data_IF_055316008726
#
_entry.id   IF_055316008726
#
_cell.length_a   1.000
_cell.length_b   1.000
_cell.length_c   1.000
_cell.angle_alpha   90.00
_cell.angle_beta   90.00
_cell.angle_gamma   90.00
#
_symmetry.space_group_name_H-M   'P 1'
#
loop_
_entity.id
_entity.type
_entity.pdbx_description
1 polymer ?
#
# COMPACT_ATOMS: atom_id res chain seq x y z
N UNK A 1 -15.98 38.47 10.88
CA UNK A 1 -16.18 37.44 9.98
C UNK A 1 -15.69 36.47 9.72
N UNK A 2 -16.61 35.23 10.73
CA UNK A 2 -16.44 34.09 10.94
C UNK A 2 -16.13 33.14 9.61
N UNK A 3 -15.72 32.32 9.16
CA UNK A 3 -15.87 31.11 8.49
C UNK A 3 -14.77 30.11 9.16
N UNK A 4 -14.93 29.08 10.13
CA UNK A 4 -14.53 28.03 10.37
C UNK A 4 -14.81 27.11 9.46
N UNK A 5 -14.14 26.36 8.45
CA UNK A 5 -13.74 25.02 7.87
C UNK A 5 -12.96 23.96 7.83
N UNK A 6 -12.47 23.38 8.45
CA UNK A 6 -11.82 23.17 9.59
C UNK A 6 -11.98 21.53 8.99
N UNK A 7 -11.94 20.71 8.23
CA UNK A 7 -12.52 19.46 7.95
C UNK A 7 -11.49 18.74 9.36
N UNK A 8 -12.43 17.80 9.87
CA UNK A 8 -12.35 16.66 10.89
C UNK A 8 -11.99 15.86 10.53
N UNK A 9 -11.52 15.44 9.91
CA UNK A 9 -10.93 14.10 9.33
C UNK A 9 -10.04 13.26 10.82
N UNK A 10 -11.12 12.69 11.47
CA UNK A 10 -10.28 12.17 12.65
C UNK A 10 -9.09 11.07 12.61
N UNK A 11 -7.90 11.37 11.79
CA UNK A 11 -6.81 10.52 11.84
C UNK A 11 -6.08 11.66 12.70
N UNK A 12 -5.41 10.71 13.76
CA UNK A 12 -3.82 10.98 14.64
C UNK A 12 -3.14 11.14 13.61
N UNK A 13 -2.45 12.03 13.11
CA UNK A 13 -1.27 12.22 12.63
C UNK A 13 -0.06 11.84 12.92
N UNK A 14 1.10 11.07 12.23
CA UNK A 14 1.84 10.97 13.27
C UNK A 14 3.53 11.22 12.05
N UNK A 15 4.91 11.84 13.13
CA UNK A 15 5.46 12.23 12.14
C UNK A 15 6.48 11.82 12.71
N UNK A 16 7.70 11.35 11.87
CA UNK A 16 8.93 10.87 12.97
C UNK A 16 10.11 11.46 11.67
N UNK A 17 11.17 11.98 12.63
CA UNK A 17 12.40 12.54 11.80
C UNK A 17 13.19 11.34 11.40
N UNK A 18 13.76 10.89 10.11
CA UNK A 18 14.57 9.97 9.93
C UNK A 18 16.01 10.97 9.77
N UNK A 19 17.25 10.23 10.60
CA UNK A 19 18.44 10.70 10.48
C UNK A 19 19.07 9.54 10.18
N UNK A 20 20.61 9.54 9.51
CA UNK A 20 21.02 8.68 8.91
C UNK A 20 21.47 7.35 9.50
N UNK A 21 21.54 5.98 8.94
CA UNK A 21 21.14 4.70 9.50
C UNK A 21 19.52 4.50 9.50
N UNK A 22 18.59 5.37 9.90
CA UNK A 22 17.46 5.22 10.16
C UNK A 22 17.09 4.22 8.82
N UNK A 23 15.97 3.57 9.24
CA UNK A 23 15.09 2.46 8.06
C UNK A 23 13.77 2.70 8.41
N UNK A 24 13.06 2.65 7.38
CA UNK A 24 11.48 2.96 7.70
C UNK A 24 10.86 1.93 6.79
N UNK A 25 9.93 1.10 7.42
CA UNK A 25 9.06 0.65 6.26
C UNK A 25 7.39 0.58 6.67
N UNK A 26 6.78 1.10 5.50
CA UNK A 26 5.53 1.72 4.74
C UNK A 26 4.54 0.26 4.81
N UNK A 27 3.79 0.05 5.10
CA UNK A 27 2.99 -1.09 4.81
C UNK A 27 2.29 -0.82 3.76
N UNK A 28 1.48 -1.07 2.87
CA UNK A 28 0.59 -1.15 1.49
C UNK A 28 -0.52 -0.36 2.27
N UNK A 29 -0.47 0.78 1.74
CA UNK A 29 -1.93 1.27 1.30
C UNK A 29 -1.45 2.66 2.36
N UNK A 30 -0.43 3.09 2.96
CA UNK A 30 0.20 4.21 4.25
C UNK A 30 0.18 5.04 3.75
N UNK A 31 -0.75 6.07 3.69
CA UNK A 31 -0.89 7.38 3.43
C UNK A 31 0.58 8.27 4.03
N UNK A 32 1.47 8.77 3.20
CA UNK A 32 2.45 9.49 3.93
C UNK A 32 2.88 10.86 2.72
N UNK A 33 3.41 11.59 3.59
CA UNK A 33 4.60 12.77 2.90
C UNK A 33 5.71 12.50 3.21
N UNK A 34 6.40 12.91 2.62
CA UNK A 34 8.32 13.30 2.75
C UNK A 34 8.47 14.32 2.80
N UNK A 35 9.06 15.46 3.65
CA UNK A 35 9.67 16.80 3.54
C UNK A 35 10.86 16.14 3.75
N UNK A 36 11.34 17.10 3.24
CA UNK A 36 13.06 17.66 3.27
C UNK A 36 12.89 18.04 4.25
N UNK A 37 13.67 18.56 5.15
CA UNK A 37 14.65 19.55 6.16
C UNK A 37 15.38 20.31 5.35
N UNK A 38 15.41 21.98 5.70
CA UNK A 38 16.19 22.36 5.39
C UNK A 38 18.07 22.71 5.72
N UNK A 39 18.43 22.66 4.88
CA UNK A 39 20.12 22.84 5.74
C UNK A 39 21.25 21.35 5.52
N UNK A 40 20.52 20.02 4.84
CA UNK A 40 21.50 19.64 4.67
C UNK A 40 21.10 18.45 3.32
N UNK A 41 21.72 18.02 2.44
CA UNK A 41 21.65 17.32 1.23
C UNK A 41 21.04 16.04 2.14
N UNK A 42 20.27 15.59 1.72
CA UNK A 42 20.18 13.65 2.34
C UNK A 42 19.95 12.78 0.77
N UNK A 43 20.47 11.74 0.90
CA UNK A 43 20.81 9.98 0.36
C UNK A 43 19.88 9.54 1.00
N UNK A 44 19.09 8.65 0.50
CA UNK A 44 18.29 7.47 0.72
C UNK A 44 18.38 6.54 -0.30
N UNK A 45 18.36 5.25 0.40
CA UNK A 45 18.44 3.86 -0.89
C UNK A 45 16.64 3.72 0.00
N UNK A 46 15.87 3.22 -1.13
CA UNK A 46 14.42 2.07 -0.93
C UNK A 46 13.92 2.06 -2.22
N UNK A 47 13.22 1.17 -2.24
CA UNK A 47 12.72 -0.22 -3.02
C UNK A 47 10.96 -0.56 -2.24
N UNK A 48 10.37 -1.10 -3.06
CA UNK A 48 8.70 -1.73 -3.06
C UNK A 48 8.95 -3.41 -3.05
N UNK A 49 7.96 -4.00 -2.37
CA UNK A 49 8.31 -5.34 -1.52
C UNK A 49 6.63 -5.51 -1.52
N UNK A 50 6.07 -6.36 -2.03
CA UNK A 50 4.73 -6.96 -1.21
C UNK A 50 4.85 -8.02 -0.67
N UNK A 51 4.35 -8.02 0.67
CA UNK A 51 4.50 -8.90 1.88
C UNK A 51 3.08 -9.82 1.34
N UNK A 52 3.02 -10.92 1.79
CA UNK A 52 2.18 -12.27 1.90
C UNK A 52 0.81 -11.88 2.95
N UNK A 53 1.02 -11.18 3.95
CA UNK A 53 0.33 -10.74 4.48
C UNK A 53 -0.16 -9.77 4.50
N UNK A 54 0.27 -8.79 3.77
CA UNK A 54 0.13 -7.20 2.84
C UNK A 54 -0.95 -7.50 1.39
N UNK A 55 -1.14 -8.50 1.10
CA UNK A 55 -1.62 -8.73 -0.40
C UNK A 55 -3.27 -8.16 -0.48
N UNK A 56 -4.36 -8.85 0.30
CA UNK A 56 -5.61 -8.72 0.73
C UNK A 56 -5.58 -7.03 0.51
N UNK A 57 -4.62 -5.99 1.39
CA UNK A 57 -4.38 -4.57 1.54
C UNK A 57 -4.24 -4.20 0.69
N UNK A 58 -3.32 -4.32 0.00
CA UNK A 58 -2.36 -4.24 -1.55
C UNK A 58 -3.70 -3.78 -3.00
N UNK A 59 -3.90 -4.98 -2.83
CA UNK A 59 -5.21 -5.27 -3.87
C UNK A 59 -6.51 -4.54 -3.65
N UNK A 60 -6.87 -4.14 -2.51
CA UNK A 60 -7.54 -3.24 -2.20
C UNK A 60 -7.80 -1.80 -2.82
N UNK A 61 -5.84 -1.56 -2.54
CA UNK A 61 -5.13 0.16 -2.97
C UNK A 61 -5.18 -0.25 -4.28
N UNK A 62 -5.09 -0.94 -5.34
CA UNK A 62 -4.43 -1.14 -6.81
C UNK A 62 -6.25 -1.03 -7.11
N UNK A 63 -7.15 -1.48 -6.63
CA UNK A 63 -9.01 -1.04 -6.87
C UNK A 63 -8.98 0.04 -7.00
N UNK A 64 -8.75 0.85 -5.46
CA UNK A 64 -8.93 1.75 -5.52
C UNK A 64 -8.22 3.07 -6.54
N UNK A 65 -7.29 3.27 -6.89
CA UNK A 65 -6.21 3.50 -8.01
C UNK A 65 -6.95 3.62 -9.41
N UNK A 66 -7.37 2.58 -9.62
CA UNK A 66 -8.19 2.07 -10.74
C UNK A 66 -9.49 2.66 -10.60
N UNK A 67 -10.11 2.89 -9.66
CA UNK A 67 -11.26 3.63 -9.33
C UNK A 67 -11.53 5.07 -10.03
N UNK A 68 -10.32 5.33 -9.07
CA UNK A 68 -9.69 7.04 -8.86
C UNK A 68 -8.60 7.20 -9.36
N UNK A 69 -8.35 7.12 -10.79
CA UNK A 69 -7.13 7.44 -11.21
C UNK A 69 -6.08 8.94 -10.81
N UNK A 70 -6.84 9.61 -10.73
CA UNK A 70 -6.31 10.86 -10.18
C UNK A 70 -5.75 11.07 -8.24
N UNK A 71 -5.55 9.65 -8.11
CA UNK A 71 -4.90 9.60 -6.24
C UNK A 71 -3.70 9.34 -6.76
N UNK A 72 -3.21 8.99 -7.98
CA UNK A 72 -1.78 8.57 -8.11
C UNK A 72 -1.72 9.03 -9.17
N UNK A 73 0.31 9.12 -9.62
CA UNK A 73 0.86 9.23 -10.49
C UNK A 73 1.31 8.48 -11.39
N UNK A 74 0.69 7.22 -10.75
CA UNK A 74 0.82 5.85 -11.76
C UNK A 74 0.03 5.51 -12.94
N UNK A 75 0.01 5.40 -14.32
CA UNK A 75 -1.14 4.67 -14.97
C UNK A 75 -1.26 3.49 -14.95
N UNK A 76 -2.26 3.34 -14.23
CA UNK A 76 -2.60 2.00 -13.50
C UNK A 76 -3.79 1.18 -14.69
N UNK A 77 -4.24 2.37 -15.48
CA UNK A 77 -4.85 0.62 -16.80
C UNK A 77 -3.83 -0.16 -17.08
N UNK A 78 -2.53 0.58 -17.84
CA UNK A 78 -1.17 -0.03 -18.38
C UNK A 78 -1.15 -1.28 -17.35
N UNK A 79 -0.04 -0.78 -16.12
CA UNK A 79 0.42 -1.18 -15.26
C UNK A 79 -0.72 -2.33 -14.04
N UNK A 80 -1.88 -1.92 -13.58
CA UNK A 80 -2.27 -2.65 -13.21
C UNK A 80 -2.76 -4.21 -13.10
N UNK A 81 -3.16 -4.48 -14.14
CA UNK A 81 -3.70 -5.81 -14.81
C UNK A 81 -2.68 -7.09 -14.79
N UNK A 82 -0.89 -6.37 -15.17
CA UNK A 82 0.39 -7.24 -14.92
C UNK A 82 0.38 -7.95 -13.92
N UNK A 83 0.42 -6.73 -12.72
CA UNK A 83 0.94 -7.28 -11.04
C UNK A 83 -0.48 -7.97 -11.38
N UNK A 84 -1.82 -7.75 -10.84
CA UNK A 84 -3.12 -8.70 -10.81
C UNK A 84 -2.83 -10.13 -10.92
N UNK A 85 -2.56 -10.22 -12.28
CA UNK A 85 -2.38 -11.41 -13.10
C UNK A 85 -1.19 -12.16 -12.33
N UNK A 86 -0.35 -11.48 -12.20
CA UNK A 86 1.04 -12.09 -11.63
C UNK A 86 0.48 -12.89 -10.31
N UNK A 87 0.00 -11.57 -9.29
CA UNK A 87 -0.52 -12.09 -8.05
C UNK A 87 -1.22 -13.25 -8.01
N UNK A 88 -2.33 -13.09 -8.73
CA UNK A 88 -3.27 -14.40 -8.80
C UNK A 88 -2.49 -15.18 -9.12
N UNK A 89 -2.13 -15.52 -9.59
CA UNK A 89 -0.85 -16.91 -10.04
C UNK A 89 -0.41 -17.05 -8.81
N UNK A 90 0.41 -16.18 -8.35
CA UNK A 90 1.07 -16.55 -6.66
C UNK A 90 -0.06 -17.25 -5.60
N UNK A 91 -0.67 -16.48 -5.53
CA UNK A 91 -2.07 -16.69 -4.55
C UNK A 91 -2.94 -18.10 -4.69
N UNK A 92 -2.59 -18.44 -6.17
CA UNK A 92 -3.28 -19.70 -6.44
C UNK A 92 -2.65 -20.95 -6.19
N UNK A 93 -1.22 -20.44 -6.48
CA UNK A 93 -0.11 -20.98 -6.04
C UNK A 93 -0.03 -21.58 -4.89
N UNK A 94 0.19 -20.24 -3.77
CA UNK A 94 0.13 -20.87 -2.34
C UNK A 94 -1.00 -21.51 -1.42
N UNK A 95 -2.29 -21.21 -1.70
CA UNK A 95 -3.73 -21.59 -1.88
C UNK A 95 -2.98 -23.74 -1.29
N UNK A 96 -2.92 -23.64 -2.83
CA UNK A 96 -2.49 -25.51 -3.35
C UNK A 96 -1.60 -25.87 -2.60
N UNK A 97 -0.36 -25.00 -1.56
CA UNK A 97 0.83 -25.45 -0.98
C UNK A 97 0.63 -25.33 0.64
N UNK A 98 -0.61 -24.82 0.24
CA UNK A 98 -1.41 -25.34 2.41
C UNK A 98 -1.07 -24.16 3.12
N UNK A 99 -0.51 -23.46 2.24
CA UNK A 99 0.14 -21.64 3.36
C UNK A 99 -0.66 -21.39 3.12
N UNK A 100 -1.67 -20.72 3.41
CA UNK A 100 -2.65 -20.04 4.24
C UNK A 100 -2.36 -19.09 5.09
N UNK A 101 -1.80 -19.81 6.31
CA UNK A 101 -1.59 -18.69 7.23
C UNK A 101 -0.29 -17.85 7.44
N UNK A 102 0.71 -17.62 6.41
CA UNK A 102 0.96 -16.97 5.67
C UNK A 102 0.39 -15.26 4.62
N UNK A 103 -0.69 -15.59 4.16
CA UNK A 103 -1.28 -15.11 3.57
C UNK A 103 -2.48 -13.97 4.46
N UNK A 104 -2.43 -14.59 5.84
CA UNK A 104 -3.41 -13.48 6.81
C UNK A 104 -4.45 -14.39 7.20
N UNK A 105 -4.32 -15.71 7.27
CA UNK A 105 -5.38 -16.75 7.32
C UNK A 105 -6.45 -16.84 7.07
N UNK A 106 -7.22 -17.65 6.58
CA UNK A 106 -8.93 -18.55 5.83
C UNK A 106 -9.38 -16.96 5.07
N UNK A 107 -9.80 -16.37 6.28
CA UNK A 107 -10.47 -15.00 6.00
C UNK A 107 -10.01 -14.26 5.28
N UNK A 108 -8.58 -13.76 5.41
CA UNK A 108 -8.01 -12.49 4.16
C UNK A 108 -7.66 -13.08 3.38
N UNK A 109 -7.50 -14.71 2.96
CA UNK A 109 -7.64 -15.71 1.67
C UNK A 109 -9.17 -15.61 1.28
N UNK A 110 -10.13 -15.46 1.99
CA UNK A 110 -11.61 -15.61 1.63
C UNK A 110 -11.81 -14.16 0.46
N UNK A 111 -11.76 -13.06 1.21
CA UNK A 111 -11.56 -11.99 0.59
C UNK A 111 -10.90 -11.23 -0.34
N UNK A 112 -9.87 -11.63 -0.13
CA UNK A 112 -8.37 -11.54 -1.27
C UNK A 112 -9.30 -12.57 -2.62
N UNK A 113 -10.08 -13.71 -2.72
CA UNK A 113 -10.23 -14.57 -3.86
C UNK A 113 -11.96 -13.80 -4.23
N UNK A 114 -12.52 -12.88 -3.22
CA UNK A 114 -13.38 -12.49 -3.98
C UNK A 114 -13.06 -11.07 -4.85
N UNK A 115 -12.03 -10.40 -4.29
CA UNK A 115 -11.29 -9.15 -5.28
C UNK A 115 -10.72 -9.60 -6.17
N UNK A 116 -9.67 -10.90 -6.37
CA UNK A 116 -9.46 -11.27 -7.84
C UNK A 116 -10.33 -12.32 -8.69
N UNK A 117 -11.50 -12.28 -8.55
CA UNK A 117 -12.68 -12.56 -9.54
C UNK A 117 -12.82 -11.66 -10.54
#
# INVERSE_FOLDING_TARGET
MDSQSAWLYRGEWRYVILSPGHTVFFPSGTIHFVFRVQGVQTFALGGHVLQWSGIERWLKVVIAQLKNPEITNEDMASSAPKYVQVVKRLVANRMKAGRVEEMGGRDAVARLSTLLK
#
